data_IF_373634901726
#
_entry.id   IF_373634901726
#
_cell.length_a   1.000
_cell.length_b   1.000
_cell.length_c   1.000
_cell.angle_alpha   90.00
_cell.angle_beta   90.00
_cell.angle_gamma   90.00
#
_symmetry.space_group_name_H-M   'P 1'
#
loop_
_entity.id
_entity.type
_entity.pdbx_description
1 polymer ?
#
# COMPACT_ATOMS: atom_id res chain seq x y z
N UNK A 1 -9.82 1.61 3.13
CA UNK A 1 -9.99 2.12 1.52
C UNK A 1 -10.07 0.52 0.84
N UNK A 2 -10.74 -0.03 0.33
CA UNK A 2 -10.77 -1.10 -0.25
C UNK A 2 -10.18 -1.04 -1.25
N UNK A 3 -9.12 -1.46 -2.06
CA UNK A 3 -8.17 -1.92 -3.57
C UNK A 3 -7.83 -3.02 -3.15
N UNK A 4 -7.96 -3.76 -4.84
CA UNK A 4 -7.50 -4.52 -5.00
C UNK A 4 -5.92 -4.62 -5.54
N UNK A 5 -5.36 -6.11 -4.79
CA UNK A 5 -3.65 -6.00 -5.70
C UNK A 5 -3.37 -6.58 -6.94
N UNK A 6 -4.05 -7.77 -6.93
CA UNK A 6 -4.10 -8.21 -8.68
C UNK A 6 -4.53 -7.30 -9.71
N UNK A 7 -5.61 -6.50 -9.39
CA UNK A 7 -5.85 -5.11 -11.01
C UNK A 7 -5.90 -3.85 -10.36
N UNK A 8 -5.46 -3.82 -9.52
CA UNK A 8 -5.13 -2.14 -8.76
C UNK A 8 -6.60 -1.03 -8.57
N UNK A 9 -7.67 -2.21 -9.02
CA UNK A 9 -8.72 -0.93 -8.91
C UNK A 9 -9.77 -0.88 -7.79
N UNK A 10 -10.51 0.21 -7.39
CA UNK A 10 -11.19 0.00 -6.70
C UNK A 10 -11.94 -0.52 -6.10
N UNK A 11 -12.75 -0.76 -4.63
CA UNK A 11 -13.94 -1.53 -4.48
C UNK A 11 -13.88 -2.54 -4.64
N UNK A 12 -13.24 -3.57 -4.46
CA UNK A 12 -13.02 -4.70 -4.34
C UNK A 12 -11.60 -5.91 -3.68
N UNK A 13 -11.75 -6.51 -3.09
CA UNK A 13 -10.50 -7.05 -2.45
C UNK A 13 -9.86 -8.45 -3.65
N UNK A 14 -8.59 -8.81 -3.72
CA UNK A 14 -8.03 -10.00 -4.11
C UNK A 14 -8.61 -10.83 -4.88
N UNK A 15 -9.46 -11.51 -3.68
CA UNK A 15 -10.51 -12.83 -3.51
C UNK A 15 -11.78 -12.97 -4.19
N UNK A 16 -12.17 -11.22 -4.37
CA UNK A 16 -13.49 -11.02 -5.41
C UNK A 16 -12.73 -10.50 -6.71
N UNK A 17 -11.89 -10.86 -6.76
CA UNK A 17 -11.19 -10.20 -8.40
C UNK A 17 -11.84 -10.81 -9.50
N UNK A 18 -12.68 -10.39 -10.22
CA UNK A 18 -13.03 -11.07 -11.84
C UNK A 18 -11.77 -10.96 -12.83
N UNK A 19 -10.83 -9.99 -12.40
CA UNK A 19 -9.51 -10.03 -13.42
C UNK A 19 -8.90 -11.30 -13.27
N UNK A 20 -8.92 -11.81 -14.80
CA UNK A 20 -8.20 -13.31 -15.19
C UNK A 20 -6.34 -13.26 -15.08
N UNK A 21 -6.28 -11.75 -15.11
CA UNK A 21 -4.22 -11.76 -15.04
C UNK A 21 -3.83 -10.49 -13.71
N UNK A 22 -2.99 -11.06 -13.03
CA UNK A 22 -2.34 -9.97 -12.17
C UNK A 22 -1.97 -8.62 -13.28
N UNK A 23 -2.04 -7.85 -12.68
CA UNK A 23 -1.55 -6.01 -13.77
C UNK A 23 -0.25 -5.63 -12.61
N UNK A 24 0.89 -5.21 -14.03
CA UNK A 24 2.27 -4.23 -12.87
C UNK A 24 1.12 -3.51 -12.27
N UNK A 25 1.95 -3.23 -10.89
CA UNK A 25 1.33 -1.56 -10.37
C UNK A 25 1.98 -0.67 -11.34
N UNK A 26 3.11 -0.12 -11.56
CA UNK A 26 3.29 0.79 -12.31
C UNK A 26 2.75 1.17 -13.71
N UNK A 27 2.90 -0.26 -14.81
CA UNK A 27 2.44 -0.04 -16.32
C UNK A 27 1.12 -0.58 -16.40
N UNK A 28 0.37 -1.46 -15.34
CA UNK A 28 -0.61 -1.88 -15.44
C UNK A 28 -0.65 -3.10 -16.44
N UNK A 29 0.67 -3.31 -17.36
CA UNK A 29 0.45 -4.74 -18.00
C UNK A 29 0.04 -5.60 -17.23
N UNK A 30 -0.09 -6.67 -18.30
CA UNK A 30 -0.75 -8.48 -17.46
C UNK A 30 0.68 -8.98 -17.28
N UNK A 31 0.77 -9.28 -15.78
CA UNK A 31 1.48 -10.38 -15.63
C UNK A 31 1.11 -11.52 -15.94
N UNK A 32 1.71 -12.51 -16.72
CA UNK A 32 1.78 -13.72 -17.26
C UNK A 32 2.25 -14.81 -16.13
N UNK A 33 1.92 -15.78 -15.56
CA UNK A 33 2.41 -16.73 -14.72
C UNK A 33 3.10 -17.35 -15.53
N UNK A 34 4.39 -17.29 -14.82
CA UNK A 34 5.79 -18.54 -15.21
C UNK A 34 6.61 -17.55 -16.54
N UNK A 35 5.97 -16.27 -17.03
CA UNK A 35 7.09 -15.46 -17.47
C UNK A 35 7.39 -14.46 -16.84
N UNK A 36 8.68 -13.88 -17.05
CA UNK A 36 9.48 -12.58 -16.07
C UNK A 36 8.29 -11.16 -16.83
N UNK A 37 7.55 -10.76 -16.23
CA UNK A 37 7.63 -9.02 -16.21
C UNK A 37 8.77 -8.07 -16.58
N UNK A 38 8.90 -7.45 -18.09
CA UNK A 38 9.13 -6.40 -17.98
C UNK A 38 8.46 -5.29 -17.96
N UNK A 39 8.46 -4.53 -16.91
CA UNK A 39 8.35 -2.96 -16.75
C UNK A 39 7.99 -1.55 -17.67
N UNK A 40 7.25 -1.34 -18.51
CA UNK A 40 8.01 -0.46 -19.64
C UNK A 40 8.01 1.14 -19.00
N UNK A 41 8.02 0.96 -17.21
CA UNK A 41 7.90 1.78 -16.43
C UNK A 41 7.13 3.31 -17.11
N UNK A 42 6.53 3.75 -17.64
CA UNK A 42 5.27 4.24 -17.69
C UNK A 42 4.18 4.27 -16.74
N UNK A 43 4.13 5.07 -15.70
CA UNK A 43 3.08 5.03 -14.64
C UNK A 43 1.69 4.94 -15.38
N UNK A 44 1.01 4.19 -14.61
CA UNK A 44 -0.49 4.36 -15.57
C UNK A 44 -1.27 3.84 -14.34
N UNK A 45 -2.51 5.01 -14.03
CA UNK A 45 -3.45 4.92 -13.09
C UNK A 45 -4.95 3.37 -13.47
N UNK A 46 -5.05 2.95 -12.90
CA UNK A 46 -6.07 1.84 -12.79
C UNK A 46 -7.76 2.11 -12.64
N UNK A 47 -7.47 3.28 -12.49
CA UNK A 47 -8.78 3.92 -12.21
C UNK A 47 -9.19 5.19 -13.36
N UNK A 48 -8.40 5.69 -13.80
CA UNK A 48 -8.55 6.57 -15.06
C UNK A 48 -7.60 6.84 -16.40
N UNK A 49 -6.62 5.54 -16.32
CA UNK A 49 -5.59 5.71 -17.11
C UNK A 49 -4.35 6.77 -17.34
N UNK A 50 -4.84 7.72 -16.61
CA UNK A 50 -3.59 9.14 -16.26
C UNK A 50 -2.65 8.69 -15.93
N UNK A 51 -1.42 9.45 -15.88
CA UNK A 51 0.05 9.34 -15.82
C UNK A 51 0.08 9.27 -14.07
N UNK A 52 -0.17 8.60 -13.52
CA UNK A 52 -0.09 8.71 -11.83
C UNK A 52 -0.12 7.45 -11.40
N UNK A 53 0.28 7.01 -10.24
CA UNK A 53 0.22 5.95 -9.86
C UNK A 53 -1.87 5.75 -8.90
N UNK A 54 -1.91 4.32 -9.25
CA UNK A 54 -3.29 4.20 -9.41
C UNK A 54 -3.98 4.56 -7.86
N UNK A 55 -3.28 4.56 -6.70
CA UNK A 55 -3.86 5.34 -5.62
C UNK A 55 -3.24 6.93 -4.73
N UNK A 56 -2.61 7.65 -5.89
CA UNK A 56 -2.55 8.77 -6.12
C UNK A 56 -3.30 9.52 -5.34
N UNK A 57 -2.87 10.45 -4.31
CA UNK A 57 -4.17 11.60 -4.12
C UNK A 57 -4.51 12.62 -5.36
N UNK A 58 -3.64 12.66 -6.32
CA UNK A 58 -4.00 13.37 -7.52
C UNK A 58 -5.17 12.86 -8.63
N UNK A 59 -5.86 11.11 -8.15
CA UNK A 59 -6.53 10.87 -9.09
C UNK A 59 -7.39 11.20 -8.26
N UNK A 60 -8.63 11.84 -9.47
CA UNK A 60 -9.79 12.26 -9.09
C UNK A 60 -11.04 11.80 -8.96
N UNK A 61 -10.53 10.06 -9.32
CA UNK A 61 -11.69 9.27 -9.11
C UNK A 61 -11.36 8.60 -7.87
N UNK A 62 -9.94 8.43 -7.20
CA UNK A 62 -9.59 8.07 -5.81
C UNK A 62 -10.30 8.88 -4.66
N UNK A 63 -10.18 10.46 -5.15
CA UNK A 63 -10.79 11.42 -4.44
C UNK A 63 -12.11 11.32 -3.92
N UNK A 64 -13.04 11.02 -5.43
CA UNK A 64 -14.27 10.63 -5.47
C UNK A 64 -14.92 9.94 -4.62
N UNK A 65 -14.37 8.51 -4.86
CA UNK A 65 -14.44 7.12 -4.42
C UNK A 65 -14.05 7.38 -2.33
N UNK A 66 -12.88 8.32 -1.59
CA UNK A 66 -12.78 8.43 -0.84
C UNK A 66 -14.09 9.40 0.06
N UNK A 67 -14.70 10.45 -0.90
CA UNK A 67 -15.56 11.40 -0.38
C UNK A 67 -17.10 10.14 -0.15
N UNK A 68 -17.05 9.56 -1.16
CA UNK A 68 -18.48 8.33 -1.12
C UNK A 68 -17.98 7.83 -0.34
N UNK A 69 -17.26 6.75 -0.09
CA UNK A 69 -16.72 6.32 1.14
C UNK A 69 -17.12 6.66 2.77
N UNK A 70 -16.91 8.16 2.72
CA UNK A 70 -16.84 8.52 3.69
C UNK A 70 -18.19 8.89 4.29
N UNK A 71 -19.10 9.93 3.23
CA UNK A 71 -20.39 9.99 2.99
C UNK A 71 -21.31 8.77 3.76
N UNK A 72 -21.16 7.45 3.20
CA UNK A 72 -21.43 6.16 3.33
C UNK A 72 -21.37 5.76 4.79
N UNK A 73 -20.27 6.11 5.03
CA UNK A 73 -19.73 5.93 6.57
C UNK A 73 -20.44 7.19 7.27
N UNK A 74 -20.43 7.77 6.93
CA UNK A 74 -21.40 9.18 7.93
C UNK A 74 -22.99 8.67 8.31
N UNK A 75 -23.39 8.59 7.15
CA UNK A 75 -25.24 7.90 6.70
C UNK A 75 -24.92 6.48 7.75
N UNK A 76 -24.35 5.59 7.44
CA UNK A 76 -24.43 4.38 7.94
C UNK A 76 -24.23 4.59 10.28
N UNK A 77 -23.73 5.82 9.86
CA UNK A 77 -23.09 6.03 11.64
C UNK A 77 -24.69 6.50 11.99
N UNK A 78 -25.28 7.58 11.41
CA UNK A 78 -26.83 8.28 11.65
C UNK A 78 -27.55 7.16 11.70
N UNK A 79 -27.67 6.47 10.88
CA UNK A 79 -28.83 5.53 10.70
C UNK A 79 -29.11 4.38 11.92
N UNK A 80 -27.51 4.39 12.54
CA UNK A 80 -27.38 3.18 13.37
C UNK A 80 -27.21 1.64 13.03
N UNK A 81 -26.75 1.80 11.83
CA UNK A 81 -26.21 0.79 11.20
C UNK A 81 -24.44 0.19 11.35
N UNK A 82 -23.91 1.26 11.81
CA UNK A 82 -22.59 1.05 11.86
C UNK A 82 -22.30 1.89 13.63
N UNK A 83 -22.00 0.94 14.52
CA UNK A 83 -21.49 1.88 15.73
C UNK A 83 -19.45 1.94 16.23
N UNK A 84 -19.64 3.59 16.04
CA UNK A 84 -18.22 4.17 16.59
C UNK A 84 -17.60 3.29 17.63
N UNK A 85 -16.85 2.59 17.48
CA UNK A 85 -15.91 1.90 18.82
C UNK A 85 -15.13 3.26 19.80
N UNK A 86 -15.71 2.94 20.56
CA UNK A 86 -15.27 4.11 21.65
C UNK A 86 -13.68 3.48 22.04
N UNK A 87 -12.68 4.07 21.59
CA UNK A 87 -11.23 4.13 21.83
C UNK A 87 -11.99 3.61 23.85
N UNK A 88 -11.77 2.74 23.90
CA UNK A 88 -11.63 2.11 25.83
C UNK A 88 -10.36 2.54 26.32
N UNK A 89 -10.79 4.20 27.17
CA UNK A 89 -9.81 4.56 27.71
C UNK A 89 -9.18 3.97 28.88
N UNK A 90 -7.65 3.74 28.33
CA UNK A 90 -6.88 2.52 29.01
C UNK A 90 -7.22 0.91 28.16
N UNK A 91 -6.97 0.54 26.78
CA UNK A 91 -5.89 -0.79 27.11
C UNK A 91 -4.83 -0.29 27.88
N UNK A 92 -4.39 -0.47 29.29
CA UNK A 92 -3.13 -1.39 29.98
C UNK A 92 -2.16 -1.45 28.66
N UNK A 93 -1.79 -0.51 28.19
CA UNK A 93 0.01 -0.59 27.39
C UNK A 93 0.79 -1.29 27.92
N UNK A 94 0.75 -2.71 28.56
CA UNK A 94 2.07 -3.17 29.33
C UNK A 94 3.10 -2.26 28.76
N UNK A 95 3.81 -1.67 29.04
CA UNK A 95 5.66 -1.12 28.90
C UNK A 95 6.14 -1.90 27.90
N UNK A 96 6.21 -1.50 26.59
CA UNK A 96 6.56 -2.57 25.72
C UNK A 96 8.22 -2.56 26.11
N UNK A 97 8.90 -3.76 26.53
CA UNK A 97 9.81 -4.03 27.50
C UNK A 97 10.05 -4.62 26.39
N UNK A 98 11.49 -3.60 25.33
CA UNK A 98 12.40 -4.59 24.61
C UNK A 98 13.49 -5.45 24.64
N UNK A 99 12.63 -6.57 24.96
CA UNK A 99 13.79 -7.87 25.59
C UNK A 99 15.21 -7.77 24.23
N UNK A 100 16.21 -7.17 25.02
CA UNK A 100 17.64 -7.18 23.67
C UNK A 100 17.78 -8.59 23.39
N UNK A 101 17.70 -9.41 24.28
CA UNK A 101 17.97 -11.04 24.37
C UNK A 101 17.12 -11.55 23.23
N UNK A 102 16.23 -11.12 22.63
CA UNK A 102 15.09 -11.92 21.77
C UNK A 102 15.53 -11.44 20.33
N UNK A 103 16.66 -10.66 20.05
CA UNK A 103 16.84 -9.99 19.15
C UNK A 103 18.04 -10.66 18.75
N UNK A 104 18.55 -11.50 17.07
CA UNK A 104 20.35 -11.67 17.17
C UNK A 104 20.86 -10.55 16.50
N UNK A 105 21.82 -10.13 17.57
CA UNK A 105 22.55 -9.20 17.23
C UNK A 105 23.29 -9.55 15.50
N UNK A 106 23.33 -8.28 14.95
CA UNK A 106 24.06 -8.08 13.61
C UNK A 106 25.42 -8.18 14.17
N UNK A 107 26.23 -9.07 13.37
CA UNK A 107 27.66 -9.05 13.48
C UNK A 107 28.10 -7.65 13.02
N UNK A 108 28.44 -6.97 13.94
CA UNK A 108 29.13 -5.27 13.85
C UNK A 108 30.18 -5.45 12.88
N UNK A 109 30.04 -5.11 11.96
CA UNK A 109 30.89 -4.69 10.64
C UNK A 109 31.82 -4.31 10.93
N UNK A 110 32.73 -5.48 10.75
CA UNK A 110 34.21 -5.63 10.44
C UNK A 110 34.67 -4.28 9.52
N UNK A 111 35.82 -3.36 10.08
CA UNK A 111 35.95 -2.12 9.87
C UNK A 111 36.62 -2.41 7.45
N UNK A 112 35.89 -2.10 7.10
CA UNK A 112 36.58 -2.35 5.58
C UNK A 112 36.94 -0.92 5.34
N UNK A 113 38.16 -1.44 5.53
CA UNK A 113 39.13 -0.53 5.03
C UNK A 113 39.13 -0.66 3.87
N UNK A 114 39.14 -0.04 3.13
CA UNK A 114 38.51 0.63 1.27
C UNK A 114 39.04 1.85 1.58
N UNK A 115 40.13 2.35 1.28
CA UNK A 115 40.70 3.93 1.07
C UNK A 115 39.65 4.16 -0.77
N UNK A 116 39.06 4.05 -0.28
CA UNK A 116 38.39 5.28 -1.66
C UNK A 116 38.65 7.10 -1.86
N UNK A 117 39.94 7.00 -2.80
CA UNK A 117 40.04 7.88 -2.99
C UNK A 117 39.14 8.65 -3.90
N UNK A 118 38.18 10.23 -3.21
CA UNK A 118 37.86 10.72 -3.76
C UNK A 118 38.63 11.85 -4.57
N UNK A 119 39.07 11.58 -6.20
CA UNK A 119 39.48 12.70 -6.97
C UNK A 119 38.27 13.61 -7.05
N UNK A 120 38.24 14.87 -6.88
CA UNK A 120 37.53 16.16 -7.18
C UNK A 120 38.17 16.80 -8.64
N UNK A 121 36.85 16.89 -9.40
CA UNK A 121 37.07 17.74 -10.69
C UNK A 121 36.81 18.92 -10.58
#
# INVERSE_FOLDING_TARGET
>A
MTYCTRCWCLGHMRDKCNGEYSRCRICLDNLINGQTHVCSNTVRCAQCDGEHHSLSSECEKVVEYRSNLKEQAENALSAGKLQRLVPQDRVQLTEFQLKQNEFPSLPSLMSFTTPWKITSV
#
